data_IF_367180333866
#
_entry.id   IF_367180333866
#
_cell.length_a   1.000
_cell.length_b   1.000
_cell.length_c   1.000
_cell.angle_alpha   90.00
_cell.angle_beta   90.00
_cell.angle_gamma   90.00
#
_symmetry.space_group_name_H-M   'P 1'
#
loop_
_entity.id
_entity.type
_entity.pdbx_description
1 polymer ?
#
# COMPACT_ATOMS: atom_id res chain seq x y z
N UNK A 1 -54.85 1.67 -33.77
CA UNK A 1 -54.45 0.89 -34.82
C UNK A 1 -52.95 0.44 -33.75
N UNK A 2 -52.50 -0.85 -33.60
CA UNK A 2 -51.56 -0.82 -32.83
C UNK A 2 -50.79 -0.49 -31.34
N UNK A 3 -51.36 -0.90 -30.39
CA UNK A 3 -51.40 -1.92 -29.50
C UNK A 3 -49.55 -2.37 -29.65
N UNK A 4 -49.31 -3.20 -28.37
CA UNK A 4 -48.20 -3.53 -27.85
C UNK A 4 -47.05 -2.83 -27.58
N UNK A 5 -46.04 -2.68 -26.71
CA UNK A 5 -45.23 -3.09 -25.52
C UNK A 5 -45.05 -3.03 -23.99
N UNK A 6 -46.15 -3.99 -23.59
CA UNK A 6 -45.05 -5.12 -22.33
C UNK A 6 -44.36 -3.98 -21.52
N UNK A 7 -44.64 -3.78 -20.66
CA UNK A 7 -44.86 -4.52 -18.78
C UNK A 7 -43.33 -4.69 -18.16
N UNK A 8 -43.54 -4.27 -16.90
CA UNK A 8 -43.10 -5.21 -15.90
C UNK A 8 -41.44 -5.03 -16.42
N UNK A 9 -40.94 -4.12 -14.80
CA UNK A 9 -40.91 -4.66 -13.12
C UNK A 9 -40.01 -3.42 -12.48
N UNK A 10 -40.53 -2.88 -11.42
CA UNK A 10 -40.27 -3.18 -9.93
C UNK A 10 -38.88 -4.07 -9.83
N UNK A 11 -38.04 -4.05 -9.94
CA UNK A 11 -37.16 -4.39 -9.32
C UNK A 11 -36.22 -3.18 -8.34
N UNK A 12 -37.01 -3.63 -7.07
CA UNK A 12 -37.02 -2.96 -6.01
C UNK A 12 -35.08 -3.61 -5.72
N UNK A 13 -34.35 -2.88 -5.02
CA UNK A 13 -32.96 -3.34 -4.25
C UNK A 13 -32.18 -2.07 -3.83
N UNK A 14 -32.29 -1.62 -2.79
CA UNK A 14 -31.71 -1.44 -1.84
C UNK A 14 -31.13 -2.15 -1.59
N UNK A 15 -29.39 -2.01 -1.46
CA UNK A 15 -28.76 -2.94 -1.40
C UNK A 15 -27.15 -2.41 -0.85
N UNK A 16 -27.36 -1.70 0.75
CA UNK A 16 -26.30 -2.32 1.72
C UNK A 16 -24.73 -1.65 1.49
N UNK A 17 -24.27 -0.43 2.01
CA UNK A 17 -23.02 -0.69 2.55
C UNK A 17 -22.00 -1.29 2.36
N UNK A 18 -21.08 -1.43 0.48
CA UNK A 18 -19.92 -1.67 0.42
C UNK A 18 -18.99 -0.65 0.61
N UNK A 19 -18.13 -0.64 1.28
CA UNK A 19 -16.74 0.06 1.64
C UNK A 19 -15.82 -0.52 0.28
N UNK A 20 -15.48 0.87 -0.63
CA UNK A 20 -14.79 0.26 -1.74
C UNK A 20 -13.15 0.03 -0.64
N UNK A 21 -12.87 -1.13 -1.77
CA UNK A 21 -11.76 -1.58 -0.93
C UNK A 21 -11.05 -0.38 -1.62
N UNK A 22 -10.83 0.47 -0.30
CA UNK A 22 -9.41 1.28 -0.32
C UNK A 22 -8.14 0.22 -0.18
N UNK A 23 -7.84 0.32 -1.52
CA UNK A 23 -6.51 -0.44 -1.90
C UNK A 23 -5.38 0.01 -0.89
N UNK A 24 -5.24 -1.00 0.07
CA UNK A 24 -4.41 -0.54 1.05
C UNK A 24 -2.68 -0.64 0.15
N UNK A 25 -2.51 0.73 0.16
CA UNK A 25 -0.98 0.86 -0.67
C UNK A 25 -0.12 0.20 0.16
N UNK A 26 0.30 -1.63 0.11
CA UNK A 26 0.78 -1.86 0.76
C UNK A 26 2.53 -1.63 0.27
N UNK A 27 3.50 -1.42 0.93
CA UNK A 27 4.91 -0.74 0.29
C UNK A 27 5.35 -2.08 -0.52
N UNK A 28 5.91 -1.86 -1.56
CA UNK A 28 6.50 -3.06 -2.68
C UNK A 28 7.91 -3.25 -2.33
N UNK A 29 7.96 -2.25 -0.56
CA UNK A 29 9.83 -2.38 -0.63
C UNK A 29 9.75 -1.44 0.85
N UNK A 30 10.29 -2.69 1.83
CA UNK A 30 11.04 -1.86 2.89
C UNK A 30 12.23 -2.07 2.92
N UNK A 31 12.46 -0.70 2.92
CA UNK A 31 14.31 -0.11 2.84
C UNK A 31 14.91 -0.15 4.79
N UNK A 32 15.98 -1.06 5.08
CA UNK A 32 16.27 -0.99 6.48
C UNK A 32 18.09 -0.74 6.35
N UNK A 33 17.99 0.53 6.77
CA UNK A 33 19.31 1.15 6.90
C UNK A 33 19.43 1.34 8.46
N UNK A 34 20.71 2.28 8.91
CA UNK A 34 20.86 3.22 10.06
C UNK A 34 20.32 4.28 10.07
N UNK A 35 20.01 5.12 11.40
CA UNK A 35 19.36 6.27 12.08
C UNK A 35 20.62 7.20 11.44
N UNK A 36 21.19 7.76 10.17
CA UNK A 36 21.83 8.38 9.73
C UNK A 36 22.01 9.03 8.53
N UNK A 37 22.42 9.53 7.67
CA UNK A 37 22.76 10.15 6.36
C UNK A 37 24.34 9.67 6.21
N UNK A 38 23.80 8.34 6.43
CA UNK A 38 25.31 7.25 5.39
C UNK A 38 24.99 6.71 4.10
N UNK A 39 25.72 5.89 3.68
CA UNK A 39 25.29 5.61 2.49
C UNK A 39 23.70 4.45 1.74
N UNK A 40 23.21 5.11 2.78
CA UNK A 40 21.42 4.94 2.84
C UNK A 40 21.23 5.51 2.03
N UNK A 41 21.53 6.93 2.28
CA UNK A 41 20.99 8.19 1.55
C UNK A 41 20.75 8.25 0.31
N UNK A 42 21.53 7.71 -0.62
CA UNK A 42 21.46 7.69 -2.12
C UNK A 42 20.10 6.85 -2.31
N UNK A 43 20.23 5.36 -1.60
CA UNK A 43 19.06 5.00 -1.89
C UNK A 43 17.91 5.11 -1.74
N UNK A 44 17.34 5.81 -0.60
CA UNK A 44 16.46 6.39 -0.06
C UNK A 44 15.69 7.59 -1.10
N UNK A 45 16.79 8.47 -1.77
CA UNK A 45 16.39 9.33 -2.99
C UNK A 45 15.75 8.70 -4.22
N UNK A 46 16.25 7.60 -4.85
CA UNK A 46 16.42 6.92 -5.67
C UNK A 46 14.46 6.25 -5.63
N UNK A 47 14.35 5.59 -4.28
CA UNK A 47 12.94 5.02 -4.15
C UNK A 47 12.23 6.03 -3.95
N UNK A 48 12.47 7.20 -3.55
CA UNK A 48 11.57 8.84 -3.56
C UNK A 48 10.97 9.02 -4.66
N UNK A 49 12.46 9.03 -5.70
CA UNK A 49 11.90 9.88 -6.78
C UNK A 49 11.16 8.52 -7.99
N UNK A 50 10.95 7.32 -7.85
CA UNK A 50 10.58 6.46 -7.81
C UNK A 50 9.37 6.16 -8.18
N UNK A 51 8.48 6.94 -7.00
CA UNK A 51 6.89 7.30 -6.77
C UNK A 51 6.16 5.83 -6.37
N UNK A 52 7.03 5.26 -6.40
CA UNK A 52 6.50 3.77 -6.27
C UNK A 52 6.02 3.23 -4.71
N UNK A 53 6.76 4.10 -3.67
CA UNK A 53 6.92 4.00 -2.03
C UNK A 53 7.05 3.25 -1.14
N UNK A 54 7.90 3.56 -0.39
CA UNK A 54 8.34 2.49 0.96
C UNK A 54 8.36 2.67 1.95
N UNK A 55 8.73 1.65 2.80
CA UNK A 55 8.67 1.92 4.14
C UNK A 55 9.88 1.93 4.49
N UNK A 56 10.49 2.93 4.96
CA UNK A 56 12.27 3.15 5.60
C UNK A 56 12.13 2.80 7.12
N UNK A 57 12.55 1.69 6.85
CA UNK A 57 13.42 1.14 8.51
C UNK A 57 14.17 1.63 8.96
N UNK A 58 14.49 2.37 9.81
CA UNK A 58 15.83 2.98 10.80
C UNK A 58 16.58 2.22 12.06
N UNK A 59 17.47 1.81 11.97
CA UNK A 59 17.88 0.50 12.54
C UNK A 59 18.79 1.74 13.52
N UNK A 60 18.80 1.46 15.32
CA UNK A 60 19.60 2.35 15.81
C UNK A 60 20.60 1.50 15.83
N UNK A 61 21.55 1.81 16.14
CA UNK A 61 23.11 1.50 16.55
C UNK A 61 23.37 0.13 17.81
N UNK A 62 22.44 0.64 19.11
CA UNK A 62 22.26 -0.19 20.06
C UNK A 62 21.50 -1.79 19.78
N UNK A 63 20.39 -1.05 18.70
CA UNK A 63 20.02 -2.68 17.88
C UNK A 63 20.82 -3.24 16.69
N UNK A 64 21.44 -2.80 16.14
CA UNK A 64 22.54 -3.50 15.92
C UNK A 64 22.96 -4.92 15.76
N UNK A 65 23.41 -5.16 17.38
CA UNK A 65 23.24 -7.08 17.50
C UNK A 65 22.30 -7.86 17.43
N UNK A 66 21.15 -7.13 17.39
CA UNK A 66 20.32 -8.36 17.03
C UNK A 66 20.12 -8.77 15.33
N UNK A 67 20.91 -7.80 14.24
CA UNK A 67 21.21 -7.88 13.19
C UNK A 67 21.93 -8.77 12.50
N UNK A 68 22.64 -9.39 13.25
CA UNK A 68 24.08 -10.18 13.24
C UNK A 68 23.78 -11.64 13.45
N UNK A 69 24.36 -12.12 12.38
CA UNK A 69 24.14 -14.02 11.95
C UNK A 69 24.64 -14.11 13.68
N UNK A 70 23.50 -15.09 14.63
CA UNK A 70 24.08 -15.91 15.71
C UNK A 70 25.64 -16.96 15.35
N UNK A 71 26.44 -17.13 16.03
CA UNK A 71 27.55 -18.01 15.43
C UNK A 71 26.62 -19.20 16.08
#
# INVERSE_FOLDING_TARGET
>A
MHMYRRGDASTRSQTASGREPSIVNMPKYVFTYFNGKGLGEPSRLLLAFGDEGFEDHRVAEKDWPKYQPSK
#
